data_IF_601816302185
#
_entry.id   IF_601816302185
#
_cell.length_a   1.000
_cell.length_b   1.000
_cell.length_c   1.000
_cell.angle_alpha   90.00
_cell.angle_beta   90.00
_cell.angle_gamma   90.00
#
_symmetry.space_group_name_H-M   'P 1'
#
loop_
_entity.id
_entity.type
_entity.pdbx_description
1 polymer ?
#
# COMPACT_ATOMS: atom_id res chain seq x y z
N UNK A 1 -9.20 2.95 20.12
CA UNK A 1 -9.61 2.74 18.77
C UNK A 1 -10.36 4.02 17.99
N UNK A 2 -9.27 4.77 17.17
CA UNK A 2 -10.02 5.69 16.01
C UNK A 2 -10.32 5.51 14.99
N UNK A 3 -10.75 6.27 14.16
CA UNK A 3 -11.69 6.41 13.08
C UNK A 3 -10.57 4.92 11.71
N UNK A 4 -9.27 5.43 11.62
CA UNK A 4 -8.66 4.66 10.64
C UNK A 4 -8.71 3.53 11.17
N UNK A 5 -8.14 3.07 12.40
CA UNK A 5 -9.04 1.37 12.94
C UNK A 5 -10.26 1.00 12.32
N UNK A 6 -11.06 1.62 12.58
CA UNK A 6 -12.25 1.21 11.75
C UNK A 6 -12.33 0.72 10.25
N UNK A 7 -11.75 1.79 9.50
CA UNK A 7 -11.35 1.43 7.86
C UNK A 7 -10.74 0.66 8.14
N UNK A 8 -9.76 0.18 8.53
CA UNK A 8 -8.71 -0.78 8.42
C UNK A 8 -9.47 -2.29 8.55
N UNK A 9 -10.15 -2.07 9.69
CA UNK A 9 -10.83 -3.27 9.87
C UNK A 9 -11.74 -3.58 9.27
N UNK A 10 -12.68 -2.48 8.30
CA UNK A 10 -13.46 -2.76 7.19
C UNK A 10 -12.55 -3.25 5.93
N UNK A 11 -11.65 -2.91 5.68
CA UNK A 11 -10.62 -3.53 4.79
C UNK A 11 -10.71 -5.24 4.96
N UNK A 12 -10.18 -5.68 6.17
CA UNK A 12 -10.22 -6.77 6.30
C UNK A 12 -11.02 -7.72 6.44
N UNK A 13 -12.16 -7.10 7.03
CA UNK A 13 -13.98 -7.50 6.71
C UNK A 13 -14.20 -7.53 4.57
N UNK A 14 -14.10 -6.72 4.40
CA UNK A 14 -14.13 -6.76 2.83
C UNK A 14 -13.30 -7.59 2.33
N UNK A 15 -11.77 -7.68 2.60
CA UNK A 15 -11.24 -7.89 1.87
C UNK A 15 -11.08 -10.02 2.45
N UNK A 16 -12.02 -10.41 3.58
CA UNK A 16 -12.44 -11.26 3.94
C UNK A 16 -13.22 -12.19 3.51
N UNK A 17 -14.48 -11.32 3.07
CA UNK A 17 -15.52 -11.70 2.57
C UNK A 17 -15.62 -11.57 0.69
N UNK A 18 -14.59 -10.96 0.19
CA UNK A 18 -14.18 -10.84 -1.32
C UNK A 18 -13.78 -11.90 -1.63
N UNK A 19 -12.48 -12.83 -0.03
CA UNK A 19 -11.89 -14.11 -0.40
C UNK A 19 -12.79 -15.33 -0.53
N UNK A 20 -13.72 -15.15 0.13
CA UNK A 20 -14.93 -16.03 0.38
C UNK A 20 -15.18 -16.37 -0.72
N UNK A 21 -16.07 -15.39 -1.51
CA UNK A 21 -16.63 -15.60 -2.84
C UNK A 21 -15.71 -15.66 -4.01
N UNK A 22 -14.41 -15.38 -3.64
CA UNK A 22 -13.55 -15.25 -4.97
C UNK A 22 -13.15 -16.81 -4.77
N UNK A 23 -12.97 -17.31 -3.81
CA UNK A 23 -11.97 -18.61 -3.56
C UNK A 23 -10.49 -18.34 -3.66
N UNK A 24 -9.87 -19.43 -3.55
CA UNK A 24 -8.34 -19.39 -2.87
C UNK A 24 -7.35 -18.74 -4.32
N UNK A 25 -7.80 -19.81 -5.54
CA UNK A 25 -7.15 -19.65 -6.92
C UNK A 25 -7.27 -18.45 -7.32
N UNK A 26 -8.57 -18.11 -7.18
CA UNK A 26 -8.99 -16.36 -7.81
C UNK A 26 -8.00 -14.93 -7.17
N UNK A 27 -8.25 -15.39 -5.63
CA UNK A 27 -8.13 -14.49 -5.10
C UNK A 27 -6.63 -14.75 -4.83
N UNK A 28 -5.38 -15.66 -5.08
CA UNK A 28 -3.92 -15.97 -4.98
C UNK A 28 -3.61 -15.46 -6.24
N UNK A 29 -4.22 -15.57 -7.33
CA UNK A 29 -3.46 -14.73 -8.34
C UNK A 29 -4.07 -12.95 -8.55
N UNK A 30 -5.51 -12.60 -7.52
CA UNK A 30 -5.11 -11.29 -7.50
C UNK A 30 -4.31 -10.87 -6.45
N UNK A 31 -4.25 -11.65 -5.70
CA UNK A 31 -3.15 -10.84 -4.62
C UNK A 31 -1.59 -10.69 -5.05
N UNK A 32 -1.02 -11.53 -5.67
CA UNK A 32 -0.17 -11.82 -6.70
C UNK A 32 -0.45 -10.45 -7.51
N UNK A 33 -1.37 -10.32 -8.26
CA UNK A 33 -1.46 -9.28 -9.29
C UNK A 33 -1.49 -7.48 -8.80
N UNK A 34 -1.92 -7.64 -7.28
CA UNK A 34 -1.80 -6.45 -6.47
C UNK A 34 -0.62 -6.36 -6.07
N UNK A 35 0.58 -7.11 -5.47
CA UNK A 35 1.63 -7.08 -5.30
C UNK A 35 2.83 -7.00 -7.02
N UNK A 36 2.00 -7.52 -7.79
CA UNK A 36 3.00 -6.80 -8.77
C UNK A 36 2.68 -5.63 -9.59
N UNK A 37 1.71 -5.13 -8.74
CA UNK A 37 1.00 -3.91 -9.07
C UNK A 37 2.05 -3.19 -8.56
N UNK A 38 2.22 -3.01 -7.08
CA UNK A 38 2.93 -2.63 -6.05
C UNK A 38 4.08 -2.33 -6.89
N UNK A 39 4.79 -3.23 -7.45
CA UNK A 39 6.73 -3.33 -7.77
C UNK A 39 6.53 -2.55 -8.85
N UNK A 40 5.76 -3.00 -9.73
CA UNK A 40 5.76 -2.17 -11.06
C UNK A 40 5.74 -0.74 -10.97
N UNK A 41 4.93 -0.14 -10.18
CA UNK A 41 4.44 1.48 -9.54
C UNK A 41 5.59 1.67 -9.19
N UNK A 42 6.05 1.16 -8.03
CA UNK A 42 7.33 1.85 -7.32
C UNK A 42 8.36 2.00 -8.08
N UNK A 43 8.43 1.18 -9.18
CA UNK A 43 9.74 1.11 -10.23
C UNK A 43 9.41 2.07 -11.45
N UNK A 44 8.25 2.23 -11.87
CA UNK A 44 7.65 2.81 -13.13
C UNK A 44 6.90 4.44 -13.56
N UNK A 45 6.43 4.15 -12.06
CA UNK A 45 5.00 5.45 -12.39
C UNK A 45 5.43 6.59 -12.50
N UNK A 46 6.84 7.35 -12.48
CA UNK A 46 7.09 8.63 -12.58
C UNK A 46 7.34 8.62 -14.13
N UNK A 47 7.75 7.62 -15.05
CA UNK A 47 7.99 7.76 -16.30
C UNK A 47 7.26 7.23 -17.00
N UNK A 48 5.85 6.29 -16.55
CA UNK A 48 4.73 5.62 -17.42
C UNK A 48 4.46 6.93 -18.33
N UNK A 49 4.04 8.04 -17.28
CA UNK A 49 3.09 9.09 -18.62
C UNK A 49 3.91 10.13 -19.41
N UNK A 50 4.70 10.35 -18.93
CA UNK A 50 6.13 10.88 -19.79
C UNK A 50 6.39 10.32 -21.08
N UNK A 51 5.98 8.70 -21.20
CA UNK A 51 6.07 7.46 -22.29
C UNK A 51 5.02 7.91 -23.05
N UNK A 52 4.05 8.42 -22.68
CA UNK A 52 2.69 8.42 -23.64
C UNK A 52 1.93 9.81 -23.66
N UNK A 53 1.97 10.72 -22.72
CA UNK A 53 1.93 12.02 -22.97
C UNK A 53 2.60 13.16 -22.43
N UNK A 54 3.53 14.24 -23.62
CA UNK A 54 4.49 15.81 -22.40
C UNK A 54 3.73 16.70 -21.78
N UNK A 55 2.47 16.31 -21.81
CA UNK A 55 1.73 17.39 -21.53
C UNK A 55 1.33 18.17 -20.40
N UNK A 56 1.31 17.30 -19.19
CA UNK A 56 1.27 17.67 -18.02
C UNK A 56 2.49 18.04 -17.27
N UNK A 57 2.44 19.34 -16.30
CA UNK A 57 3.18 20.37 -16.34
C UNK A 57 4.07 20.03 -14.43
N UNK A 58 2.49 18.90 -13.98
CA UNK A 58 3.18 18.69 -12.77
C UNK A 58 3.40 17.19 -12.64
N UNK A 59 4.39 17.15 -11.86
CA UNK A 59 5.54 16.06 -12.21
C UNK A 59 4.70 15.01 -11.28
N UNK A 60 4.20 15.62 -9.66
CA UNK A 60 3.22 14.67 -9.19
C UNK A 60 1.75 14.10 -9.16
N UNK A 61 1.24 14.82 -10.56
CA UNK A 61 0.40 14.81 -11.07
C UNK A 61 0.45 13.56 -12.44
N UNK A 62 1.43 13.90 -12.87
CA UNK A 62 2.18 12.59 -13.57
C UNK A 62 2.37 11.59 -13.09
N UNK A 63 3.08 11.41 -11.94
CA UNK A 63 3.42 10.24 -10.93
C UNK A 63 2.07 9.25 -10.89
N UNK A 64 1.06 10.26 -10.32
CA UNK A 64 0.28 9.80 -9.56
C UNK A 64 -1.12 9.20 -10.45
N UNK A 65 -0.72 9.82 -11.87
CA UNK A 65 -1.76 9.35 -13.22
C UNK A 65 -1.07 7.61 -13.53
N UNK A 66 0.60 7.96 -13.78
CA UNK A 66 1.04 6.62 -14.04
C UNK A 66 1.03 5.55 -12.54
N UNK A 67 0.64 5.54 -11.38
CA UNK A 67 0.44 4.51 -10.94
C UNK A 67 -1.15 3.92 -11.31
N UNK A 68 -2.01 4.93 -11.53
CA UNK A 68 -3.19 4.27 -11.56
C UNK A 68 -3.49 3.62 -12.87
N UNK A 69 -2.22 4.12 -14.19
CA UNK A 69 -2.09 3.05 -15.70
C UNK A 69 -1.30 2.21 -15.16
N UNK A 70 -0.48 1.07 -14.25
CA UNK A 70 0.05 0.35 -13.89
C UNK A 70 -1.01 -0.53 -13.35
N UNK A 71 -1.81 0.08 -12.37
CA UNK A 71 -2.42 -0.63 -11.93
C UNK A 71 -3.56 -1.66 -12.61
N UNK A 72 -3.98 -0.68 -13.92
CA UNK A 72 -5.01 -0.85 -14.79
C UNK A 72 -4.48 -2.09 -15.58
N UNK A 73 -3.29 -1.93 -15.81
CA UNK A 73 -2.52 -2.90 -17.19
C UNK A 73 -2.30 -4.10 -15.99
N UNK A 74 -1.72 -4.29 -14.91
CA UNK A 74 -1.65 -5.29 -14.10
C UNK A 74 -3.17 -5.80 -13.51
N UNK A 75 -3.75 -5.70 -13.47
CA UNK A 75 -5.50 -5.79 -13.55
C UNK A 75 -6.16 -6.64 -14.66
N UNK A 76 -5.84 -5.66 -16.01
CA UNK A 76 -6.35 -6.56 -16.77
C UNK A 76 -5.43 -8.18 -17.57
N UNK A 77 -3.97 -7.86 -16.84
CA UNK A 77 -3.82 -9.26 -17.02
C UNK A 77 -3.88 -10.41 -16.71
N UNK A 78 -4.14 -9.45 -14.70
CA UNK A 78 -4.41 -10.74 -13.63
C UNK A 78 -6.03 -11.53 -14.02
N UNK A 79 -6.61 -10.96 -14.93
CA UNK A 79 -8.10 -11.16 -15.50
C UNK A 79 -7.85 -12.20 -16.36
N UNK A 80 -6.78 -12.33 -17.42
CA UNK A 80 -6.57 -13.11 -18.28
C UNK A 80 -5.78 -14.42 -17.51
N UNK A 81 -4.77 -13.80 -16.57
CA UNK A 81 -4.13 -15.18 -15.79
C UNK A 81 -5.28 -15.94 -14.67
N UNK A 82 -6.37 -15.10 -14.19
CA UNK A 82 -7.43 -15.82 -13.84
C UNK A 82 -8.57 -16.93 -14.86
N UNK A 83 -8.29 -16.50 -15.97
CA UNK A 83 -9.20 -17.10 -16.95
C UNK A 83 -8.68 -18.27 -17.56
N UNK A 84 -6.97 -18.15 -17.38
CA UNK A 84 -6.35 -19.41 -17.80
C UNK A 84 -6.26 -20.18 -16.27
N UNK A 85 -5.66 -20.09 -15.39
CA UNK A 85 -5.93 -20.70 -14.06
C UNK A 85 -7.24 -21.38 -14.02
N UNK A 86 -8.37 -21.10 -13.97
CA UNK A 86 -9.56 -21.56 -13.65
C UNK A 86 -9.72 -22.59 -14.80
N UNK A 87 -9.63 -22.50 -16.31
CA UNK A 87 -9.58 -23.59 -17.00
C UNK A 87 -8.28 -25.15 -16.41
N UNK A 88 -7.44 -24.50 -15.95
CA UNK A 88 -6.29 -25.63 -15.11
C UNK A 88 -6.50 -26.51 -14.29
N UNK A 89 -7.57 -25.39 -13.04
CA UNK A 89 -7.49 -25.78 -11.66
C UNK A 89 -9.29 -26.16 -11.53
N UNK A 90 -9.93 -26.20 -12.46
CA UNK A 90 -11.60 -26.62 -12.59
C UNK A 90 -12.12 -27.84 -11.74
N UNK A 91 -11.26 -28.75 -12.32
CA UNK A 91 -11.24 -30.19 -11.56
C UNK A 91 -10.67 -29.93 -10.12
N UNK A 92 -9.86 -29.52 -9.64
CA UNK A 92 -9.28 -29.97 -8.32
C UNK A 92 -10.30 -28.98 -7.29
N UNK A 93 -10.34 -27.78 -7.97
CA UNK A 93 -11.29 -26.91 -7.33
C UNK A 93 -12.86 -26.74 -6.87
N UNK A 94 -12.83 -27.94 -7.84
CA UNK A 94 -14.61 -28.60 -7.31
C UNK A 94 -15.00 -29.80 -6.25
N UNK A 95 -13.80 -30.22 -5.99
CA UNK A 95 -13.44 -31.38 -4.79
C UNK A 95 -13.52 -30.94 -3.16
N UNK A 96 -13.08 -29.52 -3.41
CA UNK A 96 -12.37 -28.91 -1.84
C UNK A 96 -13.48 -27.77 -1.57
N UNK A 97 -14.70 -27.90 -1.77
CA UNK A 97 -15.68 -26.90 -1.37
C UNK A 97 -15.80 -26.08 0.07
N UNK A 98 -15.23 -26.83 0.93
CA UNK A 98 -14.63 -25.35 1.93
C UNK A 98 -13.03 -25.47 1.89
N UNK A 99 -12.60 -25.82 1.98
CA UNK A 99 -10.81 -25.78 1.76
C UNK A 99 -10.52 -24.44 1.19
N UNK A 100 -11.56 -24.53 -0.21
CA UNK A 100 -11.12 -23.31 -1.25
C UNK A 100 -11.81 -21.79 -0.55
N UNK A 101 -13.05 -22.19 0.44
CA UNK A 101 -13.73 -20.77 0.61
C UNK A 101 -12.74 -20.56 1.78
N UNK A 102 -11.93 -21.14 3.21
CA UNK A 102 -11.30 -20.87 3.78
C UNK A 102 -9.75 -20.01 3.86
N UNK A 103 -9.17 -21.27 2.50
CA UNK A 103 -8.28 -20.23 1.65
C UNK A 103 -8.38 -19.24 1.00
N UNK A 104 -9.36 -18.93 0.46
CA UNK A 104 -10.11 -17.40 -0.29
C UNK A 104 -9.94 -16.78 1.41
N UNK A 105 -10.18 -16.82 2.59
CA UNK A 105 -10.35 -15.79 3.53
C UNK A 105 -8.92 -15.48 3.99
N UNK A 106 -8.04 -16.61 3.84
CA UNK A 106 -6.72 -16.61 4.26
C UNK A 106 -6.04 -15.43 2.99
N UNK A 107 -6.15 -15.85 2.17
CA UNK A 107 -5.32 -15.18 0.99
C UNK A 107 -6.32 -13.99 1.02
N UNK A 108 -7.31 -13.36 1.34
CA UNK A 108 -8.27 -12.58 1.04
C UNK A 108 -7.58 -11.73 2.41
N UNK A 109 -7.30 -12.27 3.40
CA UNK A 109 -6.32 -11.25 4.27
C UNK A 109 -5.37 -10.55 4.66
N UNK A 110 -4.69 -11.86 3.51
CA UNK A 110 -3.09 -11.16 3.11
C UNK A 110 -3.32 -9.90 2.04
N UNK A 111 -4.23 -9.94 1.13
CA UNK A 111 -4.34 -9.02 0.12
C UNK A 111 -5.19 -7.97 1.14
N UNK A 112 -5.78 -7.91 2.05
CA UNK A 112 -6.42 -6.93 3.07
C UNK A 112 -5.13 -6.22 3.41
N UNK A 113 -3.68 -7.06 4.17
CA UNK A 113 -2.90 -6.58 4.76
C UNK A 113 -1.77 -5.92 3.50
N UNK A 114 -1.78 -6.54 2.30
CA UNK A 114 -1.30 -5.45 0.99
C UNK A 114 -1.90 -3.87 1.03
N UNK A 115 -3.26 -3.78 0.77
CA UNK A 115 -4.41 -2.93 1.05
C UNK A 115 -4.52 -1.55 2.07
N UNK A 116 -4.92 -2.19 3.36
CA UNK A 116 -4.19 -1.39 4.29
C UNK A 116 -3.07 -1.04 4.28
N UNK A 117 -1.80 -1.63 4.00
CA UNK A 117 -0.63 -1.07 3.89
C UNK A 117 0.03 -0.14 3.30
N UNK A 118 -0.24 -0.32 1.70
CA UNK A 118 -0.61 0.48 0.70
C UNK A 118 -1.33 1.95 1.45
N UNK A 119 -2.28 1.74 1.98
CA UNK A 119 -3.40 2.90 2.45
C UNK A 119 -2.50 3.76 3.57
N UNK A 120 -2.38 3.17 4.32
CA UNK A 120 -1.23 3.62 5.44
C UNK A 120 -0.09 4.19 4.62
N UNK A 121 0.41 3.36 3.93
CA UNK A 121 1.63 4.72 3.25
C UNK A 121 1.16 5.66 2.58
N UNK A 122 0.46 5.64 1.67
CA UNK A 122 0.13 6.91 1.02
C UNK A 122 -0.42 8.02 1.82
N UNK A 123 -1.18 7.63 3.16
CA UNK A 123 -0.99 8.38 4.06
C UNK A 123 -0.01 9.17 5.17
N UNK A 124 0.59 8.22 4.81
CA UNK A 124 1.87 8.61 5.60
C UNK A 124 2.60 9.70 4.62
N UNK A 125 2.43 9.35 3.76
CA UNK A 125 3.18 10.02 2.46
C UNK A 125 3.14 11.35 2.36
N UNK A 126 1.56 11.65 2.31
CA UNK A 126 0.83 12.44 1.94
C UNK A 126 0.42 13.34 3.14
N UNK A 127 1.03 12.96 4.68
CA UNK A 127 0.70 14.01 5.88
C UNK A 127 2.39 14.00 5.93
N UNK A 128 3.22 13.45 5.82
CA UNK A 128 4.70 14.14 5.97
C UNK A 128 5.91 14.60 5.07
N UNK A 129 5.81 15.93 4.62
CA UNK A 129 6.14 16.87 3.90
C UNK A 129 7.88 16.28 4.22
N UNK A 130 8.31 15.85 2.45
CA UNK A 130 9.67 15.89 2.96
C UNK A 130 10.10 16.97 2.09
N UNK A 131 11.49 17.54 2.29
CA UNK A 131 11.95 18.56 1.62
C UNK A 131 12.69 17.93 0.48
N UNK A 132 12.68 18.70 -0.96
CA UNK A 132 13.31 18.60 -1.76
C UNK A 132 14.28 17.85 -1.93
N UNK A 133 14.73 17.46 -1.58
CA UNK A 133 16.28 16.96 -1.73
C UNK A 133 16.66 15.65 -0.99
N UNK A 134 15.77 14.88 -1.38
CA UNK A 134 16.33 13.68 -1.04
C UNK A 134 17.13 12.94 -1.78
N UNK A 135 17.20 13.27 -2.68
CA UNK A 135 17.89 12.71 -4.00
C UNK A 135 19.28 12.29 -3.77
N UNK A 136 20.17 13.30 -3.09
CA UNK A 136 21.41 13.52 -3.21
C UNK A 136 22.19 13.69 -1.29
N UNK A 137 21.76 12.84 -0.37
CA UNK A 137 21.45 12.99 1.02
C UNK A 137 22.18 11.73 1.41
N UNK A 138 23.14 12.36 2.39
CA UNK A 138 24.08 10.91 3.14
C UNK A 138 22.89 10.51 4.19
N UNK A 139 23.30 9.56 4.59
CA UNK A 139 22.39 8.90 5.13
C UNK A 139 22.23 9.73 7.05
N UNK A 140 22.93 10.13 7.57
CA UNK A 140 22.88 11.40 8.07
C UNK A 140 21.96 12.47 8.09
N UNK A 141 21.90 12.60 7.55
CA UNK A 141 20.58 13.69 6.84
C UNK A 141 19.52 13.40 6.80
N UNK A 142 19.64 12.16 6.22
CA UNK A 142 18.17 11.49 6.68
C UNK A 142 18.02 11.15 7.97
N UNK A 143 18.12 10.95 8.69
CA UNK A 143 17.82 10.77 10.06
C UNK A 143 17.67 12.16 10.87
N UNK A 144 18.89 13.20 9.91
CA UNK A 144 18.26 14.65 10.87
C UNK A 144 17.22 15.13 10.65
N UNK A 145 16.72 15.09 8.72
CA UNK A 145 15.50 15.19 8.39
C UNK A 145 14.26 14.14 8.91
N UNK A 146 14.37 13.02 9.00
CA UNK A 146 13.58 12.57 9.66
C UNK A 146 13.08 13.12 10.87
N UNK A 147 14.02 13.51 12.36
CA UNK A 147 14.17 14.06 13.75
C UNK A 147 13.29 15.67 13.06
N UNK A 148 14.00 16.33 12.17
CA UNK A 148 13.59 17.37 11.92
C UNK A 148 11.98 17.96 11.09
N UNK A 149 11.43 16.83 10.68
CA UNK A 149 9.80 16.72 9.84
C UNK A 149 9.11 16.16 11.24
N UNK A 150 9.64 15.29 12.01
CA UNK A 150 8.53 15.05 13.36
C UNK A 150 8.57 15.86 14.56
N UNK A 151 9.40 16.65 14.43
CA UNK A 151 8.98 18.48 14.68
C UNK A 151 8.89 19.31 14.32
N UNK A 152 8.99 19.25 13.65
CA UNK A 152 8.29 20.74 12.52
C UNK A 152 6.51 20.03 11.99
N UNK A 153 5.86 20.83 12.86
CA UNK A 153 4.60 20.29 12.93
C UNK A 153 3.96 21.53 12.10
N UNK A 154 2.74 21.20 11.19
CA UNK A 154 2.21 22.07 10.50
C UNK A 154 0.83 22.31 11.05
N UNK A 155 0.56 23.07 12.38
CA UNK A 155 -0.34 23.30 12.85
C UNK A 155 -1.76 23.35 12.21
N UNK A 156 -3.30 22.96 12.33
CA UNK A 156 -4.29 23.84 11.30
C UNK A 156 -4.76 22.83 10.30
N UNK A 157 -4.02 21.74 10.05
CA UNK A 157 -3.97 21.47 8.32
C UNK A 157 -4.52 19.97 8.19
N UNK A 158 -5.30 19.67 7.16
CA UNK A 158 -5.86 18.27 7.35
C UNK A 158 -4.58 17.22 7.44
N UNK A 159 -3.50 17.56 7.25
CA UNK A 159 -2.13 16.77 7.35
C UNK A 159 -1.98 16.09 8.61
N UNK A 160 -2.57 17.31 10.30
CA UNK A 160 -2.09 16.97 11.22
C UNK A 160 -3.35 15.67 11.78
N UNK A 161 -4.45 15.89 11.53
CA UNK A 161 -5.62 15.23 12.01
C UNK A 161 -5.25 14.01 11.32
N UNK A 162 -4.71 13.39 10.16
CA UNK A 162 -3.97 12.57 9.39
C UNK A 162 -2.75 11.45 10.54
N UNK A 163 -1.72 12.53 10.69
CA UNK A 163 -0.56 12.05 11.63
C UNK A 163 -1.43 11.95 13.04
N UNK A 164 -2.67 12.62 13.98
CA UNK A 164 -2.81 11.68 14.95
C UNK A 164 -3.91 10.44 14.50
N UNK A 165 -4.25 10.42 13.73
CA UNK A 165 -5.01 9.32 13.32
C UNK A 165 -4.06 7.77 13.19
N UNK A 166 -2.62 8.04 12.31
CA UNK A 166 -1.79 7.22 12.01
C UNK A 166 -0.75 6.73 13.68
N UNK A 167 -0.91 7.67 14.75
CA UNK A 167 -0.34 7.84 15.68
C UNK A 167 -1.38 7.31 16.62
N UNK A 168 -2.45 7.43 16.63
CA UNK A 168 -3.10 6.58 17.60
C UNK A 168 -4.03 5.36 17.55
N UNK A 169 -3.95 5.02 16.44
CA UNK A 169 -4.24 3.47 15.75
C UNK A 169 -3.40 2.87 16.39
N UNK A 170 -4.31 1.29 16.27
CA UNK A 170 -3.95 0.33 17.16
C UNK A 170 -3.32 -0.54 15.88
N UNK A 171 -3.55 -0.63 14.98
CA UNK A 171 -3.41 -1.44 13.53
C UNK A 171 -2.20 -0.91 13.24
N UNK A 172 -2.00 0.50 13.17
CA UNK A 172 -0.83 1.07 12.34
C UNK A 172 0.55 0.17 12.74
N UNK A 173 1.10 -0.08 13.76
CA UNK A 173 2.09 -0.60 14.52
C UNK A 173 2.59 -2.53 14.06
N UNK A 174 1.34 -2.93 13.88
CA UNK A 174 1.08 -3.82 13.16
C UNK A 174 1.23 -3.94 11.58
N UNK A 175 1.02 -3.15 10.90
CA UNK A 175 1.13 -2.67 10.02
C UNK A 175 2.73 -2.69 9.23
N UNK A 176 3.28 -1.76 10.00
CA UNK A 176 4.49 -1.15 10.03
C UNK A 176 5.41 -2.43 10.48
N UNK A 177 5.28 -3.35 11.38
CA UNK A 177 6.13 -4.50 11.11
C UNK A 177 6.35 -5.60 9.84
N UNK A 178 4.97 -5.38 9.34
CA UNK A 178 4.62 -5.62 8.05
C UNK A 178 5.34 -5.18 6.51
N UNK A 179 5.72 -3.85 7.11
CA UNK A 179 5.84 -2.67 6.03
C UNK A 179 7.13 -3.62 5.05
N UNK A 180 8.16 -4.32 5.56
CA UNK A 180 9.15 -4.86 4.64
C UNK A 180 8.92 -6.02 3.35
N UNK A 181 7.44 -6.52 3.92
CA UNK A 181 7.14 -7.62 3.05
C UNK A 181 5.60 -6.72 1.96
N UNK A 182 5.35 -5.72 2.64
CA UNK A 182 4.41 -5.06 1.18
C UNK A 182 4.96 -4.09 0.64
N UNK A 183 5.84 -3.11 0.95
CA UNK A 183 6.56 -1.88 0.43
C UNK A 183 8.22 -2.02 -0.01
N UNK A 184 8.59 -3.43 -0.35
CA UNK A 184 10.58 -3.48 -0.53
C UNK A 184 10.42 -2.29 -1.84
N UNK A 185 9.10 -2.53 -2.76
CA UNK A 185 9.37 -1.63 -3.98
C UNK A 185 8.72 -0.03 -3.93
N UNK A 186 8.67 0.07 -2.62
CA UNK A 186 7.97 1.45 -3.01
C UNK A 186 9.24 2.77 -3.09
N UNK A 187 9.19 3.77 -3.68
CA UNK A 187 10.25 4.62 -3.82
C UNK A 187 10.79 5.39 -2.50
N UNK A 188 11.92 5.60 -2.19
CA UNK A 188 12.55 5.82 -0.96
C UNK A 188 11.65 7.17 -0.18
N UNK A 189 11.15 7.83 -0.66
CA UNK A 189 10.20 8.79 -0.05
C UNK A 189 9.19 8.55 1.00
N UNK A 190 8.69 7.03 0.12
CA UNK A 190 7.75 6.43 0.67
C UNK A 190 8.06 5.84 2.22
N UNK A 191 9.37 4.95 1.98
CA UNK A 191 10.13 4.77 3.46
C UNK A 191 10.16 5.41 4.03
N UNK A 192 10.93 6.73 3.82
CA UNK A 192 11.31 7.60 4.93
C UNK A 192 10.09 8.07 5.67
N UNK A 193 8.50 8.20 5.00
CA UNK A 193 7.37 8.85 5.40
C UNK A 193 7.05 7.50 6.49
N UNK A 194 7.35 5.98 6.12
CA UNK A 194 6.96 5.66 7.57
C UNK A 194 8.17 5.47 8.32
N UNK A 195 9.47 5.68 8.05
CA UNK A 195 10.46 5.97 9.34
C UNK A 195 9.94 7.08 10.42
N UNK A 196 9.62 7.98 9.71
CA UNK A 196 8.71 9.27 10.64
C UNK A 196 7.61 9.13 11.27
N UNK A 197 7.02 8.43 10.37
CA UNK A 197 5.57 7.47 11.62
C UNK A 197 5.89 6.62 12.80
N UNK A 198 6.94 6.34 12.05
CA UNK A 198 6.89 4.81 13.37
C UNK A 198 7.90 5.73 14.56
N UNK A 199 9.19 6.13 13.91
CA UNK A 199 9.74 7.57 15.22
C UNK A 199 8.76 7.93 16.05
N UNK A 200 7.53 8.72 15.31
CA UNK A 200 6.60 9.62 16.11
C UNK A 200 5.30 8.97 16.97
N UNK A 201 4.98 7.69 16.41
CA UNK A 201 4.39 6.61 17.16
C UNK A 201 5.47 6.14 18.52
N UNK A 202 6.60 5.84 18.30
CA UNK A 202 7.76 5.72 19.51
C UNK A 202 7.91 6.40 20.55
N UNK A 203 7.66 8.23 20.12
CA UNK A 203 7.48 9.01 21.17
C UNK A 203 6.71 9.65 21.49
N UNK A 204 5.37 9.20 21.51
CA UNK A 204 4.30 9.10 21.84
C UNK A 204 3.71 8.07 23.05
N UNK A 205 4.46 7.21 23.21
CA UNK A 205 4.75 6.00 24.01
C UNK A 205 3.72 5.30 24.01
N UNK A 206 2.66 4.58 23.11
CA UNK A 206 1.58 4.11 22.68
C UNK A 206 2.20 2.58 22.34
#
# INVERSE_FOLDING_TARGET
MNLLDWIFSGIFVLAALWGYKAGLVNLLVNAVAIYVGLFFSGLFAGRILSLIWNGVQSEAISTAIGYVIIFIGVFLVSRIAISIVNKATKPISSQMGWGNKLGGILIGLIAGILIAGGLMTATARYTYVLPQSTSNQSSDNIQSLVETAARSYVEGSIREKLDVWLIESQIVPSLLNLHGFVIEFAPDDFGISLDILEKRINKAGI
#
